data_IF_138698593587
#
_entry.id   IF_138698593587
#
_cell.length_a   1.000
_cell.length_b   1.000
_cell.length_c   1.000
_cell.angle_alpha   90.00
_cell.angle_beta   90.00
_cell.angle_gamma   90.00
#
_symmetry.space_group_name_H-M   'P 1'
#
loop_
_entity.id
_entity.type
_entity.pdbx_description
1 polymer ?
#
# COMPACT_ATOMS: atom_id res chain seq x y z
N UNK A 1 -6.69 -28.01 -3.27
CA UNK A 1 -7.85 -27.31 -2.31
C UNK A 1 -6.58 -26.62 -1.40
N UNK A 2 -5.30 -25.67 -2.34
CA UNK A 2 -4.35 -24.73 -1.51
C UNK A 2 -4.65 -23.83 -0.81
N UNK A 3 -4.86 -23.94 0.67
CA UNK A 3 -5.39 -23.09 1.72
C UNK A 3 -4.10 -21.99 1.95
N UNK A 4 -4.80 -20.88 0.92
CA UNK A 4 -3.90 -19.81 1.06
C UNK A 4 -3.61 -19.35 2.72
N UNK A 5 -2.25 -19.25 3.59
CA UNK A 5 -2.43 -19.11 5.19
C UNK A 5 -2.97 -17.70 4.53
N UNK A 6 -3.41 -17.25 5.70
CA UNK A 6 -3.57 -15.89 6.10
C UNK A 6 -2.86 -14.95 6.71
N UNK A 7 -1.82 -14.94 5.90
CA UNK A 7 -0.64 -14.01 6.30
C UNK A 7 -1.26 -13.06 7.60
N UNK A 8 -0.72 -12.90 8.75
CA UNK A 8 -1.10 -12.25 9.73
C UNK A 8 -0.68 -10.87 9.41
N UNK A 9 -1.22 -10.00 9.95
CA UNK A 9 -0.73 -8.38 9.45
C UNK A 9 0.38 -8.15 9.88
N UNK A 10 1.31 -9.15 10.90
CA UNK A 10 2.66 -8.87 11.09
C UNK A 10 3.47 -9.69 10.37
N UNK A 11 3.19 -10.64 9.17
CA UNK A 11 4.05 -10.99 8.43
C UNK A 11 3.75 -10.25 7.01
N UNK A 12 2.68 -9.64 7.13
CA UNK A 12 2.55 -8.37 6.11
C UNK A 12 3.37 -7.23 6.13
N UNK A 13 3.39 -6.32 7.23
CA UNK A 13 3.49 -5.70 7.87
C UNK A 13 4.63 -5.84 8.69
N UNK A 14 6.12 -5.76 8.43
CA UNK A 14 7.17 -6.21 9.62
C UNK A 14 7.38 -5.01 10.29
N UNK A 15 7.31 -3.74 9.87
CA UNK A 15 7.14 -2.62 10.50
C UNK A 15 6.63 -2.40 11.73
N UNK A 16 6.95 -2.36 13.00
CA UNK A 16 6.07 -1.92 13.95
C UNK A 16 5.21 -0.68 13.98
N UNK A 17 5.45 0.21 13.50
CA UNK A 17 5.28 1.67 13.54
C UNK A 17 4.00 1.69 12.72
N UNK A 18 4.46 1.27 11.43
CA UNK A 18 3.33 1.45 10.28
C UNK A 18 2.30 0.03 10.63
N UNK A 19 2.97 -1.02 11.07
CA UNK A 19 1.22 -1.98 11.39
C UNK A 19 0.49 -1.17 12.91
N UNK A 20 1.13 -0.38 13.52
CA UNK A 20 0.26 0.42 14.29
C UNK A 20 -0.90 1.37 14.06
N UNK A 21 -0.17 2.35 12.82
CA UNK A 21 -0.90 3.07 12.46
C UNK A 21 -2.13 2.79 11.29
N UNK A 22 -1.52 1.46 10.73
CA UNK A 22 -2.68 0.62 9.72
C UNK A 22 -3.50 -0.08 11.02
N UNK A 23 -3.23 -0.46 12.12
CA UNK A 23 -4.28 -0.75 12.70
C UNK A 23 -5.09 -0.25 13.27
N UNK A 24 -4.98 0.91 13.80
CA UNK A 24 -5.31 2.70 14.28
C UNK A 24 -6.19 2.95 13.28
N UNK A 25 -5.89 3.05 11.87
CA UNK A 25 -6.85 3.58 11.01
C UNK A 25 -7.76 2.24 10.39
N UNK A 26 -7.62 0.80 10.71
CA UNK A 26 -8.46 0.12 10.21
C UNK A 26 -9.29 -0.11 10.88
N UNK A 27 -9.02 -0.03 12.49
CA UNK A 27 -10.05 -0.41 13.52
C UNK A 27 -10.87 1.29 14.07
N UNK A 28 -10.07 2.57 13.86
CA UNK A 28 -10.94 3.48 14.33
C UNK A 28 -12.34 4.20 13.97
N UNK A 29 -12.68 2.86 12.78
CA UNK A 29 -13.95 4.18 12.25
C UNK A 29 -13.81 5.09 11.53
N UNK A 30 -12.92 5.69 11.58
CA UNK A 30 -12.38 7.12 10.57
C UNK A 30 -12.79 6.93 9.66
N UNK A 31 -12.52 7.97 8.62
CA UNK A 31 -12.07 7.90 6.78
C UNK A 31 -10.73 7.17 7.13
N UNK A 32 -11.08 6.46 6.43
CA UNK A 32 -9.73 5.71 6.00
C UNK A 32 -8.70 6.52 4.72
N UNK A 33 -9.33 7.42 3.77
CA UNK A 33 -8.84 8.24 2.98
C UNK A 33 -8.31 9.98 3.42
N UNK A 34 -7.19 10.66 3.80
CA UNK A 34 -7.50 11.85 3.79
C UNK A 34 -5.84 12.14 3.83
N UNK A 35 -5.50 13.29 4.08
CA UNK A 35 -4.29 14.07 4.62
C UNK A 35 -3.44 13.05 5.69
N UNK A 36 -2.34 12.53 5.51
CA UNK A 36 -1.63 11.72 6.51
C UNK A 36 -2.09 10.67 7.13
N UNK A 37 -2.79 10.10 5.78
CA UNK A 37 -3.25 8.50 6.05
C UNK A 37 -2.43 7.63 5.35
N UNK A 38 -2.22 6.72 6.33
CA UNK A 38 -1.29 5.45 5.28
C UNK A 38 -1.45 5.09 4.33
N UNK A 39 -2.92 4.64 4.45
CA UNK A 39 -3.14 4.24 2.59
C UNK A 39 -3.51 5.34 1.49
N UNK A 40 -3.75 6.78 1.87
CA UNK A 40 -3.45 7.50 0.92
C UNK A 40 -1.61 7.72 0.37
N UNK A 41 -0.95 7.72 1.21
CA UNK A 41 0.08 7.45 1.13
C UNK A 41 1.11 6.60 -0.07
N UNK A 42 0.41 5.24 0.73
CA UNK A 42 0.63 4.02 -0.38
C UNK A 42 -0.01 3.67 -1.32
N UNK A 43 -1.68 4.47 -1.93
CA UNK A 43 -1.95 4.58 -3.23
C UNK A 43 -1.01 5.43 -3.65
N UNK A 44 -0.78 6.47 -3.37
CA UNK A 44 0.79 7.41 -4.33
C UNK A 44 1.78 6.80 -4.64
N UNK A 45 2.39 6.15 -3.62
CA UNK A 45 3.18 5.77 -3.90
C UNK A 45 3.40 4.69 -5.06
N UNK A 46 2.39 3.68 -5.21
CA UNK A 46 1.60 3.01 -6.11
C UNK A 46 1.63 3.61 -7.24
N UNK A 47 0.49 5.02 -7.40
CA UNK A 47 0.87 6.30 -8.60
C UNK A 47 1.91 6.37 -8.97
N UNK A 48 3.04 6.72 -8.11
CA UNK A 48 4.25 7.34 -8.59
C UNK A 48 5.29 6.05 -9.42
N UNK A 49 4.86 4.89 -8.71
CA UNK A 49 5.72 3.57 -9.33
C UNK A 49 5.14 3.43 -10.52
N UNK A 50 3.93 3.79 -10.83
CA UNK A 50 3.67 3.46 -12.30
C UNK A 50 3.54 4.53 -13.27
N UNK A 51 3.82 5.33 -12.81
CA UNK A 51 4.14 6.81 -13.66
C UNK A 51 5.53 6.67 -13.96
N UNK A 52 6.15 6.21 -12.94
CA UNK A 52 7.91 5.91 -12.85
C UNK A 52 8.07 4.82 -14.03
N UNK A 53 7.41 3.83 -13.86
CA UNK A 53 7.48 2.29 -14.83
C UNK A 53 6.40 2.67 -16.08
N UNK A 54 5.89 3.70 -16.25
CA UNK A 54 5.13 4.01 -17.78
C UNK A 54 6.14 5.08 -18.39
N UNK A 55 6.88 5.46 -17.60
CA UNK A 55 7.88 6.62 -18.22
C UNK A 55 8.68 6.09 -18.80
N UNK A 56 9.10 4.79 -18.19
CA UNK A 56 10.47 4.23 -18.28
C UNK A 56 10.37 2.79 -19.37
N UNK A 57 8.82 2.77 -20.23
CA UNK A 57 9.04 2.24 -21.48
C UNK A 57 9.39 3.03 -22.35
N UNK A 58 10.39 2.79 -23.40
CA UNK A 58 10.73 3.37 -24.26
C UNK A 58 9.48 3.66 -25.54
N UNK A 59 8.94 5.01 -25.54
CA UNK A 59 8.23 4.75 -26.90
C UNK A 59 8.89 5.16 -27.91
N UNK A 60 9.27 4.10 -28.38
CA UNK A 60 9.86 3.72 -29.63
C UNK A 60 10.40 2.21 -30.38
N UNK A 61 9.64 2.09 -31.19
CA UNK A 61 9.75 0.96 -32.32
C UNK A 61 8.39 0.61 -32.89
N UNK A 62 8.33 1.41 -34.15
CA UNK A 62 7.87 1.37 -35.00
C UNK A 62 8.46 0.30 -36.12
#
# INVERSE_FOLDING_TARGET
>A
MSKKKRKTLEELIPDPELRERVSKQLYSGGPLFGQGSVFSEMLQAMIESMVAACLLTPKGGF
#
